data_IF_757639810536
#
_entry.id   IF_757639810536
#
_cell.length_a   1.000
_cell.length_b   1.000
_cell.length_c   1.000
_cell.angle_alpha   90.00
_cell.angle_beta   90.00
_cell.angle_gamma   90.00
#
_symmetry.space_group_name_H-M   'P 1'
#
loop_
_entity.id
_entity.type
_entity.pdbx_description
1 polymer ?
#
# COMPACT_ATOMS: atom_id res chain seq x y z
N UNK A 1 9.19 -6.00 -6.78
CA UNK A 1 8.79 -4.89 -7.17
C UNK A 1 9.12 -3.40 -6.12
N UNK A 2 10.18 -2.80 -6.45
CA UNK A 2 10.55 -1.41 -5.35
C UNK A 2 9.32 -0.79 -5.34
N UNK A 3 9.11 -0.13 -4.44
CA UNK A 3 7.74 0.62 -3.20
C UNK A 3 7.63 1.95 -4.08
N UNK A 4 8.85 2.68 -4.32
CA UNK A 4 8.30 3.79 -5.52
C UNK A 4 8.03 3.77 -6.80
N UNK A 5 8.22 2.86 -7.11
CA UNK A 5 7.69 2.24 -8.76
C UNK A 5 6.32 1.89 -8.64
N UNK A 6 5.94 0.80 -7.61
CA UNK A 6 4.51 0.88 -7.25
C UNK A 6 3.48 2.01 -7.31
N UNK A 7 4.37 3.07 -6.42
CA UNK A 7 3.47 3.97 -6.02
C UNK A 7 3.24 4.63 -7.16
N UNK A 8 3.84 5.02 -8.43
CA UNK A 8 3.92 5.46 -10.05
C UNK A 8 3.15 5.15 -10.50
N UNK A 9 2.83 3.57 -10.61
CA UNK A 9 2.09 2.97 -10.88
C UNK A 9 1.18 2.72 -10.59
N UNK A 10 0.46 2.63 -9.25
CA UNK A 10 -0.52 2.62 -8.72
C UNK A 10 -1.71 4.18 -8.74
N UNK A 11 -0.93 5.14 -9.63
CA UNK A 11 -1.28 6.21 -9.89
C UNK A 11 -1.52 6.62 -11.00
N UNK A 12 -1.31 6.02 -12.01
CA UNK A 12 -0.93 5.82 -13.40
C UNK A 12 -2.17 5.18 -13.74
N UNK A 13 -2.52 3.45 -13.01
CA UNK A 13 -3.76 2.83 -13.44
C UNK A 13 -4.75 3.38 -12.63
N UNK A 14 -4.31 3.71 -11.52
CA UNK A 14 -6.13 4.77 -10.80
C UNK A 14 -7.05 6.01 -11.43
N UNK A 15 -5.70 6.44 -12.49
CA UNK A 15 -5.99 7.80 -13.62
C UNK A 15 -6.63 6.84 -14.63
N UNK A 16 -6.76 5.98 -15.47
CA UNK A 16 -7.26 4.97 -16.19
C UNK A 16 -8.42 4.78 -16.12
N UNK A 17 -9.38 4.92 -14.77
CA UNK A 17 -10.79 5.05 -14.46
C UNK A 17 -11.09 3.20 -14.74
N UNK A 18 -10.02 1.88 -14.52
CA UNK A 18 -10.38 0.74 -14.74
C UNK A 18 -11.00 0.65 -13.42
N UNK A 19 -12.09 -0.12 -13.71
CA UNK A 19 -13.28 -0.70 -12.61
C UNK A 19 -13.29 -1.82 -11.97
N UNK A 20 -12.26 -2.67 -12.75
CA UNK A 20 -11.87 -3.90 -11.74
C UNK A 20 -10.79 -3.27 -10.62
N UNK A 21 -9.82 -2.67 -11.26
CA UNK A 21 -8.68 -2.09 -10.19
C UNK A 21 -9.01 -1.40 -9.26
N UNK A 22 -10.19 -0.43 -9.67
CA UNK A 22 -10.37 0.55 -8.81
C UNK A 22 -11.57 0.14 -7.24
N UNK A 23 -12.48 -0.87 -7.65
CA UNK A 23 -13.07 -2.07 -6.59
C UNK A 23 -11.88 -2.45 -5.69
N UNK A 24 -10.75 -3.06 -6.58
CA UNK A 24 -9.75 -4.52 -5.68
C UNK A 24 -9.42 -3.08 -4.76
N UNK A 25 -9.07 -2.31 -5.12
CA UNK A 25 -8.26 -1.16 -4.63
C UNK A 25 -9.23 -0.35 -3.14
N UNK A 26 -10.45 -0.32 -3.56
CA UNK A 26 -11.42 0.15 -2.26
C UNK A 26 -11.20 -1.19 -1.23
N UNK A 27 -11.58 -2.13 -1.87
CA UNK A 27 -11.93 -3.29 -0.64
C UNK A 27 -10.18 -3.42 -0.07
N UNK A 28 -9.03 -3.57 -0.61
CA UNK A 28 -7.98 -3.40 0.14
C UNK A 28 -7.84 -2.28 0.67
N UNK A 29 -8.18 -1.08 0.46
CA UNK A 29 -8.10 0.17 1.29
C UNK A 29 -9.27 0.27 2.77
N UNK A 30 -10.77 -0.61 2.55
CA UNK A 30 -11.14 -0.80 3.59
C UNK A 30 -11.01 -1.74 4.55
N UNK A 31 -10.33 -2.94 4.22
CA UNK A 31 -9.55 -3.60 5.27
C UNK A 31 -8.14 -2.88 5.94
N UNK A 32 -7.45 -1.94 4.80
CA UNK A 32 -6.58 -1.31 5.47
C UNK A 32 -6.65 -0.19 7.02
N UNK A 33 -8.14 0.24 6.74
CA UNK A 33 -8.85 0.96 7.73
C UNK A 33 -9.17 0.55 8.71
N UNK A 34 -10.06 -0.84 8.66
CA UNK A 34 -10.64 -1.79 9.71
C UNK A 34 -9.58 -2.03 10.62
N UNK A 35 -8.65 -2.62 10.10
CA UNK A 35 -6.95 -2.78 11.22
C UNK A 35 -6.50 -1.50 11.66
N UNK A 36 -6.98 -0.52 11.36
CA UNK A 36 -6.33 0.72 11.75
C UNK A 36 -5.02 0.98 11.48
N UNK A 37 -4.59 0.27 9.98
CA UNK A 37 -3.39 0.51 9.15
C UNK A 37 -3.75 1.87 8.57
N UNK A 38 -4.57 2.40 8.17
CA UNK A 38 -5.17 3.84 7.87
C UNK A 38 -5.64 4.14 8.48
N UNK A 39 -5.87 5.94 8.09
CA UNK A 39 -6.46 6.75 9.37
C UNK A 39 -8.15 6.80 9.26
N UNK A 40 -9.68 5.98 9.49
CA UNK A 40 -10.67 6.04 8.94
C UNK A 40 -11.16 7.75 8.93
N UNK A 41 -10.83 8.74 10.22
CA UNK A 41 -11.49 9.99 10.41
C UNK A 41 -10.88 10.63 9.29
N UNK A 42 -9.93 10.95 8.72
CA UNK A 42 -9.51 11.81 7.88
C UNK A 42 -8.90 11.01 6.15
N UNK A 43 -9.91 10.66 6.40
CA UNK A 43 -10.10 10.08 4.54
C UNK A 43 -10.10 11.49 3.53
N UNK A 44 -10.59 12.17 3.96
CA UNK A 44 -11.04 12.99 3.30
C UNK A 44 -9.82 14.27 2.86
N UNK A 45 -8.77 14.16 4.38
CA UNK A 45 -7.61 15.09 3.61
C UNK A 45 -6.32 14.08 2.95
N UNK A 46 -6.77 12.85 3.00
CA UNK A 46 -5.51 11.61 2.36
C UNK A 46 -5.99 11.12 1.46
N UNK A 47 -7.72 11.14 0.82
CA UNK A 47 -7.74 10.23 0.40
C UNK A 47 -7.05 9.70 -1.03
N UNK A 48 -6.39 10.16 -1.76
CA UNK A 48 -5.19 9.91 -2.61
C UNK A 48 -4.41 9.32 -2.19
N UNK A 49 -3.65 9.30 -1.34
CA UNK A 49 -2.34 8.64 -0.50
C UNK A 49 -3.15 7.51 -0.61
N UNK A 50 -4.33 7.84 0.94
CA UNK A 50 -4.90 6.09 1.36
C UNK A 50 -5.14 4.90 -0.18
N UNK A 51 -5.91 5.96 -1.14
CA UNK A 51 -6.17 5.34 -2.22
C UNK A 51 -4.83 4.44 -3.25
N UNK A 52 -3.77 4.77 -3.17
CA UNK A 52 -2.42 4.77 -3.43
C UNK A 52 -1.88 3.81 -2.88
N UNK A 53 -1.76 3.92 -1.80
CA UNK A 53 -1.55 2.61 -1.08
C UNK A 53 -1.52 1.49 -0.83
N UNK A 54 -3.02 1.19 -1.28
CA UNK A 54 -4.48 0.62 -1.48
C UNK A 54 -3.52 -0.33 -2.85
N UNK A 55 -3.57 0.29 -3.76
CA UNK A 55 -3.50 -0.03 -5.20
C UNK A 55 -2.31 -0.11 -5.18
N UNK A 56 -1.17 -0.21 -4.91
CA UNK A 56 0.07 -0.34 -4.09
C UNK A 56 0.37 -1.65 -4.28
N UNK A 57 -0.70 -2.19 -2.81
CA UNK A 57 -0.78 -3.79 -2.55
C UNK A 57 -1.18 -4.42 -3.82
N UNK A 58 -2.53 -3.81 -4.57
CA UNK A 58 -3.45 -4.52 -5.30
C UNK A 58 -2.35 -5.13 -6.20
N UNK A 59 -1.31 -4.44 -7.06
CA UNK A 59 -0.39 -4.22 -8.01
C UNK A 59 0.59 -5.21 -7.79
N UNK A 60 1.21 -5.29 -5.96
CA UNK A 60 1.98 -6.15 -6.16
C UNK A 60 1.38 -7.34 -6.32
N UNK A 61 0.52 -7.89 -5.84
CA UNK A 61 -0.38 -9.06 -5.73
C UNK A 61 -0.97 -9.58 -6.90
N UNK A 62 -1.04 -8.83 -7.78
CA UNK A 62 -1.00 -8.81 -9.29
C UNK A 62 -0.26 -9.67 -10.21
N UNK A 63 0.97 -8.87 -9.79
CA UNK A 63 2.42 -9.26 -10.32
C UNK A 63 2.88 -10.51 -9.98
N UNK A 64 2.30 -11.00 -8.18
CA UNK A 64 2.92 -12.18 -8.18
C UNK A 64 4.05 -11.43 -7.26
N UNK A 65 4.67 -10.43 -6.89
CA UNK A 65 5.67 -9.78 -6.51
C UNK A 65 5.68 -9.26 -4.85
N UNK A 66 6.95 -9.03 -4.52
CA UNK A 66 6.96 -8.17 -3.40
C UNK A 66 7.16 -6.44 -3.72
N UNK A 67 6.90 -5.95 -2.56
CA UNK A 67 6.73 -4.80 -2.20
C UNK A 67 8.09 -4.75 -1.70
N UNK A 68 8.98 -4.07 -1.98
CA UNK A 68 10.57 -3.89 -2.17
C UNK A 68 11.23 -2.52 -1.40
N UNK A 69 10.83 -2.47 0.04
CA UNK A 69 11.04 -1.39 0.90
C UNK A 69 12.91 -1.03 0.66
N UNK A 70 13.12 0.07 -0.19
CA UNK A 70 14.45 0.80 -0.64
C UNK A 70 14.76 1.70 0.27
N UNK A 71 13.93 2.70 0.76
CA UNK A 71 14.25 3.51 1.75
C UNK A 71 13.05 3.83 2.69
N UNK A 72 13.45 4.00 4.10
CA UNK A 72 12.29 4.44 5.40
C UNK A 72 12.74 5.84 5.44
N UNK A 73 13.61 6.52 4.91
CA UNK A 73 13.70 8.07 5.75
C UNK A 73 13.10 9.00 5.14
N UNK A 74 12.30 9.87 5.78
CA UNK A 74 11.57 11.11 5.53
C UNK A 74 11.53 11.92 4.78
N UNK A 75 12.71 12.11 4.81
CA UNK A 75 13.64 13.31 3.72
C UNK A 75 13.76 12.85 2.47
N UNK A 76 14.31 11.31 2.32
CA UNK A 76 14.33 10.93 1.16
C UNK A 76 12.72 10.90 0.51
N UNK A 77 11.71 10.31 1.01
CA UNK A 77 10.41 10.32 0.37
C UNK A 77 10.08 11.75 -0.10
N UNK A 78 10.26 12.51 0.85
CA UNK A 78 9.89 14.09 0.44
C UNK A 78 10.62 14.66 -0.70
N UNK A 79 11.51 13.83 -1.00
CA UNK A 79 12.36 14.67 -1.59
C UNK A 79 11.91 13.82 -3.17
N UNK A 80 11.69 12.99 -3.33
CA UNK A 80 10.83 12.46 -4.49
C UNK A 80 9.15 12.20 -4.23
N UNK A 81 8.64 13.28 -3.77
CA UNK A 81 7.48 13.78 -4.05
C UNK A 81 6.22 12.87 -3.38
N UNK A 82 6.70 11.67 -2.57
CA UNK A 82 6.34 11.09 -1.53
C UNK A 82 5.51 11.23 -0.40
N UNK A 83 4.15 10.98 -0.12
CA UNK A 83 4.18 11.06 1.57
C UNK A 83 4.99 10.70 3.01
N UNK A 84 5.70 11.12 3.55
CA UNK A 84 6.20 10.69 5.19
C UNK A 84 5.16 9.55 5.76
N UNK A 85 3.88 9.53 5.27
CA UNK A 85 3.58 8.53 6.09
C UNK A 85 3.48 7.33 5.85
N UNK A 86 4.07 7.07 4.55
CA UNK A 86 3.70 6.14 3.95
C UNK A 86 4.06 4.88 4.73
N UNK A 87 5.57 4.82 4.94
CA UNK A 87 6.19 3.90 6.37
C UNK A 87 5.62 3.47 7.26
N UNK A 88 5.04 4.58 7.87
CA UNK A 88 3.80 4.24 9.34
C UNK A 88 2.95 3.51 8.70
N UNK A 89 1.95 3.92 7.51
CA UNK A 89 0.90 3.10 7.12
C UNK A 89 1.43 1.30 6.96
N UNK A 90 2.92 1.36 6.20
CA UNK A 90 3.00 -0.28 5.48
C UNK A 90 3.69 -1.03 6.85
N UNK A 91 3.85 0.00 8.22
CA UNK A 91 4.57 -0.84 9.03
C UNK A 91 3.44 -1.25 9.90
N UNK A 92 2.10 -0.54 9.79
CA UNK A 92 0.70 -0.99 10.94
C UNK A 92 0.15 -2.26 9.71
N UNK A 93 0.28 -2.08 8.76
CA UNK A 93 -0.19 -3.02 7.56
C UNK A 93 0.65 -4.73 7.90
N UNK A 94 1.61 -4.66 8.72
CA UNK A 94 2.66 -5.48 9.22
C UNK A 94 2.38 -5.96 10.50
N UNK A 95 2.11 -5.31 11.09
CA UNK A 95 1.76 -5.41 12.44
C UNK A 95 0.03 -5.99 12.37
N UNK A 96 -0.60 -5.97 11.72
CA UNK A 96 -2.15 -6.05 11.80
C UNK A 96 -1.86 -7.87 10.41
N UNK A 97 -0.54 -8.12 10.09
CA UNK A 97 -0.21 -9.52 9.20
C UNK A 97 -1.29 -9.41 8.14
N UNK A 98 -1.57 -8.02 7.18
CA UNK A 98 -2.00 -8.04 5.76
C UNK A 98 -0.70 -7.91 5.00
N UNK A 99 0.44 -7.63 5.68
CA UNK A 99 1.47 -7.85 4.64
C UNK A 99 2.98 -8.85 5.78
N UNK A 100 3.29 -9.01 4.98
CA UNK A 100 4.32 -10.04 5.68
C UNK A 100 5.84 -9.45 5.59
N UNK A 101 6.54 -9.41 6.52
CA UNK A 101 7.98 -9.12 6.22
C UNK A 101 8.87 -10.19 6.97
N UNK A 102 10.19 -9.71 6.81
CA UNK A 102 11.48 -10.66 7.60
C UNK A 102 11.69 -9.92 8.50
N UNK A 103 11.22 -9.18 8.96
CA UNK A 103 11.13 -8.14 10.11
C UNK A 103 9.60 -7.79 10.85
N UNK A 104 9.75 -7.24 12.02
CA UNK A 104 8.37 -6.96 12.63
C UNK A 104 8.61 -5.53 12.24
N UNK A 105 7.86 -5.32 11.41
CA UNK A 105 7.91 -3.89 10.16
C UNK A 105 8.60 -3.56 8.67
N UNK A 106 7.75 -2.56 8.30
CA UNK A 106 7.78 -2.61 6.91
C UNK A 106 9.47 -2.21 6.16
N UNK A 107 10.48 -3.59 6.33
CA UNK A 107 11.60 -3.67 5.79
C UNK A 107 11.73 -4.97 4.62
N UNK A 108 13.09 -4.53 3.88
CA UNK A 108 13.36 -5.14 2.70
C UNK A 108 11.84 -5.37 1.84
N UNK A 109 11.95 -6.94 2.06
CA UNK A 109 10.86 -7.32 0.59
C UNK A 109 9.64 -7.76 1.64
N UNK A 110 8.34 -7.07 1.32
CA UNK A 110 7.36 -7.37 1.81
C UNK A 110 6.08 -8.37 0.96
N UNK A 111 5.14 -9.12 1.15
CA UNK A 111 4.90 -9.91 0.33
C UNK A 111 3.46 -9.68 1.29
N UNK A 112 1.92 -9.87 0.01
CA UNK A 112 1.19 -9.64 0.41
C UNK A 112 0.15 -11.07 1.65
N UNK A 113 -0.22 -10.29 2.53
CA UNK A 113 -1.03 -11.47 3.61
C UNK A 113 -2.19 -12.34 2.92
N UNK A 114 -2.40 -13.33 3.21
CA UNK A 114 -3.14 -14.24 2.97
C UNK A 114 -4.97 -13.52 3.26
N UNK A 115 -4.84 -12.77 4.55
CA UNK A 115 -6.12 -11.85 3.95
C UNK A 115 -6.64 -11.24 3.10
N UNK A 116 -5.68 -10.39 2.45
CA UNK A 116 -5.55 -9.45 1.57
C UNK A 116 -5.93 -9.81 0.17
N UNK A 117 -5.08 -11.91 0.51
CA UNK A 117 -4.61 -12.16 -1.57
C UNK A 117 -6.34 -13.09 -1.21
N UNK A 118 -7.22 -13.28 -0.19
CA UNK A 118 -8.63 -13.90 -0.10
C UNK A 118 -9.71 -13.18 -0.66
N UNK A 119 -9.38 -11.99 -0.16
CA UNK A 119 -10.86 -10.90 -0.60
C UNK A 119 -10.04 -10.28 -2.08
N UNK A 120 -8.85 -10.34 -3.03
CA UNK A 120 -8.33 -10.58 -4.05
C UNK A 120 -8.59 -11.67 -5.45
N UNK A 121 -8.40 -13.19 -4.60
CA UNK A 121 -8.65 -14.19 -5.64
C UNK A 121 -10.15 -13.86 -6.33
#
# INVERSE_FOLDING_TARGET
MNLLNLLDRSEQRLATGDADFTERTATVEAILKAVGALPYRRANLNRELHQQVAASIVLAHEADDSIDITTRRAGTLHQYGYSTKLIQYLDKAVAAELLSSQSHRAEGRLRVGDTISTYLA
#
